data_IF_467020395739
#
_entry.id   IF_467020395739
#
_cell.length_a   1.000
_cell.length_b   1.000
_cell.length_c   1.000
_cell.angle_alpha   90.00
_cell.angle_beta   90.00
_cell.angle_gamma   90.00
#
_symmetry.space_group_name_H-M   'P 1'
#
loop_
_entity.id
_entity.type
_entity.pdbx_description
1 polymer ?
#
# COMPACT_ATOMS: atom_id res chain seq x y z
N UNK A 1 1.43 -7.17 61.73
CA UNK A 1 1.20 -8.12 61.32
C UNK A 1 0.12 -7.53 59.78
N UNK A 2 0.50 -6.87 58.95
CA UNK A 2 -0.60 -6.18 58.06
C UNK A 2 -0.59 -6.95 56.64
N UNK A 3 -1.51 -7.50 56.07
CA UNK A 3 -1.53 -8.32 55.20
C UNK A 3 -1.85 -7.66 54.40
N UNK A 4 -0.82 -7.96 52.99
CA UNK A 4 -0.97 -7.21 51.57
C UNK A 4 -1.74 -7.55 50.88
N UNK A 5 -2.98 -7.27 50.56
CA UNK A 5 -4.06 -7.50 49.60
C UNK A 5 -3.21 -7.32 47.70
N UNK A 6 -2.75 -8.76 47.24
CA UNK A 6 -2.32 -8.77 45.78
C UNK A 6 -4.24 -8.51 44.80
N UNK A 7 -4.62 -7.75 44.76
CA UNK A 7 -6.03 -7.48 43.26
C UNK A 7 -5.20 -8.03 42.33
N UNK A 8 -5.67 -9.65 42.21
CA UNK A 8 -5.39 -9.90 41.15
C UNK A 8 -6.44 -8.82 39.55
N UNK A 9 -6.10 -8.79 38.91
CA UNK A 9 -6.42 -7.98 37.13
C UNK A 9 -6.75 -9.11 36.68
N UNK A 10 -8.52 -9.54 36.63
CA UNK A 10 -8.69 -10.56 35.75
C UNK A 10 -8.57 -9.87 34.40
N UNK A 11 -7.96 -10.96 33.50
CA UNK A 11 -7.66 -11.07 31.94
C UNK A 11 -8.76 -11.90 31.23
N UNK A 12 -9.64 -10.88 30.90
CA UNK A 12 -10.89 -11.46 29.76
C UNK A 12 -11.75 -10.09 29.69
N UNK A 13 -11.83 -8.99 29.50
CA UNK A 13 -12.53 -8.68 28.76
C UNK A 13 -12.72 -8.24 27.27
N UNK A 14 -12.70 -9.11 26.21
CA UNK A 14 -13.27 -9.12 25.29
C UNK A 14 -13.97 -8.49 24.84
N UNK A 15 -13.41 -6.98 24.87
CA UNK A 15 -13.84 -5.54 23.82
C UNK A 15 -14.38 -6.30 22.82
N UNK A 16 -15.65 -6.13 22.43
CA UNK A 16 -16.67 -6.59 21.05
C UNK A 16 -15.81 -5.13 20.92
N UNK A 17 -15.20 -4.99 19.73
CA UNK A 17 -14.62 -3.86 19.21
C UNK A 17 -16.07 -3.38 18.30
N UNK A 18 -16.76 -2.25 18.37
CA UNK A 18 -17.77 -2.10 17.83
C UNK A 18 -17.18 -2.08 16.17
N UNK A 19 -17.32 -2.35 15.19
CA UNK A 19 -17.02 -2.12 13.91
C UNK A 19 -17.33 -0.60 13.65
N UNK A 20 -16.36 0.15 13.85
CA UNK A 20 -16.10 1.58 13.11
C UNK A 20 -16.52 1.65 11.85
N UNK A 21 -17.74 2.59 12.27
CA UNK A 21 -18.28 3.76 10.60
C UNK A 21 -18.16 5.29 10.50
N UNK A 22 -17.96 5.24 9.20
CA UNK A 22 -17.70 7.00 8.55
C UNK A 22 -18.99 7.33 8.54
N UNK A 23 -19.35 8.47 8.97
CA UNK A 23 -20.88 9.32 9.00
C UNK A 23 -19.87 10.51 7.91
N UNK A 24 -20.85 10.56 6.71
CA UNK A 24 -19.98 11.97 6.17
C UNK A 24 -21.39 12.81 5.05
N UNK A 25 -21.45 13.59 5.72
CA UNK A 25 -22.21 14.48 4.80
C UNK A 25 -21.72 15.23 3.79
N UNK A 26 -22.51 15.38 2.54
CA UNK A 26 -21.72 15.59 1.20
C UNK A 26 -22.18 17.24 1.12
N UNK A 27 -21.75 17.71 0.15
CA UNK A 27 -21.94 19.19 -0.14
C UNK A 27 -20.44 19.81 0.11
N UNK A 28 -19.83 19.96 0.73
CA UNK A 28 -18.73 20.68 1.54
C UNK A 28 -17.44 20.50 0.11
N UNK A 29 -16.90 22.10 -0.09
CA UNK A 29 -15.89 21.88 -0.81
C UNK A 29 -14.56 21.81 -0.32
N UNK A 30 -13.67 21.12 -0.13
CA UNK A 30 -12.04 20.78 0.36
C UNK A 30 -11.25 21.97 -0.13
N UNK A 31 -10.91 22.41 1.56
CA UNK A 31 -9.74 23.81 0.96
C UNK A 31 -9.07 23.47 1.67
N UNK A 32 -7.65 23.96 1.50
CA UNK A 32 -6.41 23.65 3.03
C UNK A 32 -5.16 23.03 2.26
N UNK A 33 -4.42 23.10 3.25
CA UNK A 33 -3.49 22.36 2.99
C UNK A 33 -3.56 20.76 3.82
N UNK A 34 -2.37 19.71 3.35
CA UNK A 34 -2.48 18.63 3.99
C UNK A 34 -1.19 18.32 3.53
N UNK A 35 -0.11 17.46 5.03
CA UNK A 35 0.98 16.96 4.98
C UNK A 35 0.23 15.08 4.45
N UNK A 36 0.96 14.97 3.42
CA UNK A 36 1.23 12.91 3.21
C UNK A 36 1.70 12.61 4.07
N UNK A 37 1.47 11.44 4.26
CA UNK A 37 1.89 10.47 4.77
C UNK A 37 2.94 9.90 4.13
N UNK A 38 4.28 8.90 4.74
CA UNK A 38 4.95 8.20 4.26
C UNK A 38 4.19 6.81 3.87
N UNK A 39 4.57 6.48 2.44
CA UNK A 39 3.78 5.26 1.69
C UNK A 39 4.25 3.65 2.41
N UNK A 40 2.91 3.31 2.48
CA UNK A 40 2.83 1.75 3.29
C UNK A 40 3.30 0.83 2.42
N UNK A 41 2.96 0.84 1.01
CA UNK A 41 3.90 -0.31 0.48
C UNK A 41 5.29 -0.23 0.55
N UNK A 42 6.00 1.09 0.64
CA UNK A 42 7.70 1.13 0.63
C UNK A 42 7.95 1.01 1.79
N UNK A 43 7.37 1.37 3.15
CA UNK A 43 7.47 1.13 4.34
C UNK A 43 7.67 0.04 4.68
N UNK A 44 6.80 -1.18 4.12
CA UNK A 44 6.40 -2.23 4.52
C UNK A 44 7.76 -3.75 3.83
N UNK A 45 8.18 -3.55 2.87
CA UNK A 45 9.62 -3.69 2.47
C UNK A 45 10.92 -3.62 3.00
N UNK A 46 10.67 -2.28 3.40
CA UNK A 46 12.32 -1.53 4.32
C UNK A 46 12.20 -2.34 5.44
N UNK A 47 11.13 -2.15 5.77
CA UNK A 47 10.73 -2.64 7.18
C UNK A 47 11.33 -4.23 7.50
N UNK A 48 11.04 -5.14 6.14
CA UNK A 48 11.96 -6.32 6.60
C UNK A 48 12.96 -6.11 5.76
N UNK A 49 13.81 -5.21 5.41
CA UNK A 49 15.24 -4.98 4.92
C UNK A 49 16.05 -5.08 6.67
N UNK A 50 15.60 -4.70 7.47
CA UNK A 50 16.01 -5.11 8.89
C UNK A 50 16.26 -6.47 9.21
N UNK A 51 15.78 -7.44 8.86
CA UNK A 51 16.05 -8.48 8.62
C UNK A 51 17.55 -9.47 8.36
N UNK A 52 18.14 -8.21 7.03
CA UNK A 52 19.01 -8.72 6.71
C UNK A 52 20.81 -8.44 7.41
N UNK A 53 20.70 -7.42 8.67
CA UNK A 53 21.89 -6.98 9.23
C UNK A 53 21.43 -7.15 10.61
N UNK A 54 22.48 -7.49 11.11
CA UNK A 54 22.76 -7.67 12.67
C UNK A 54 22.61 -5.85 13.63
N UNK A 55 22.73 -4.98 12.77
CA UNK A 55 22.96 -3.46 12.91
C UNK A 55 21.57 -2.79 13.52
N UNK A 56 21.08 -1.90 13.37
CA UNK A 56 20.26 -1.14 13.49
C UNK A 56 19.81 -0.51 12.74
N UNK A 57 18.53 -1.10 11.77
CA UNK A 57 18.21 -0.14 10.90
C UNK A 57 16.54 1.34 11.50
N UNK A 58 17.45 2.43 11.11
CA UNK A 58 16.32 3.80 12.14
C UNK A 58 15.47 4.09 10.67
N UNK A 59 14.09 3.88 10.60
CA UNK A 59 13.17 4.74 9.69
C UNK A 59 12.58 5.78 10.60
N UNK A 60 12.48 6.77 9.60
CA UNK A 60 11.51 8.56 9.53
C UNK A 60 10.42 7.40 8.51
N UNK A 61 9.36 8.81 8.47
CA UNK A 61 8.28 9.11 7.56
C UNK A 61 7.23 7.61 7.89
N UNK A 62 7.48 6.78 8.56
CA UNK A 62 6.72 5.81 9.09
C UNK A 62 5.38 6.32 8.94
N UNK A 63 4.26 5.77 8.69
CA UNK A 63 3.00 6.03 8.76
C UNK A 63 2.00 5.17 9.93
N UNK A 64 0.89 5.58 10.74
CA UNK A 64 0.47 4.79 11.21
C UNK A 64 -0.56 3.99 10.98
N UNK A 65 -0.35 3.21 10.51
CA UNK A 65 -2.14 2.43 9.75
C UNK A 65 -1.17 0.88 10.32
N UNK A 66 -2.50 0.03 10.09
CA UNK A 66 -2.80 -1.21 10.34
C UNK A 66 -1.78 -1.92 10.21
N UNK A 67 -1.82 -1.79 8.80
CA UNK A 67 -0.68 -3.10 7.78
C UNK A 67 0.59 -2.59 8.39
N UNK A 68 1.08 -1.34 8.90
CA UNK A 68 2.68 -1.30 9.54
C UNK A 68 2.33 -1.85 10.72
N UNK A 69 1.64 -1.69 11.84
CA UNK A 69 1.48 -1.84 12.71
C UNK A 69 1.21 -3.53 12.99
N UNK A 70 1.24 -4.27 12.10
CA UNK A 70 0.92 -5.84 11.90
C UNK A 70 2.32 -6.42 11.77
N UNK A 71 2.82 -5.69 10.33
CA UNK A 71 4.45 -6.00 10.04
C UNK A 71 5.56 -5.75 11.26
N UNK A 72 5.02 -4.76 12.27
CA UNK A 72 5.82 -4.39 13.56
C UNK A 72 6.06 -5.90 14.43
N UNK A 73 4.75 -6.06 14.38
CA UNK A 73 4.51 -7.02 15.40
C UNK A 73 4.63 -8.88 14.97
N UNK A 74 4.63 -8.83 13.43
CA UNK A 74 5.18 -9.95 12.86
C UNK A 74 7.36 -9.55 13.03
N UNK A 75 7.53 -8.68 13.00
CA UNK A 75 9.17 -8.82 13.43
C UNK A 75 9.02 -9.39 14.77
N UNK A 76 8.58 -8.71 15.51
CA UNK A 76 8.54 -8.70 16.97
C UNK A 76 8.80 -9.94 17.44
N UNK A 77 7.55 -10.85 16.83
CA UNK A 77 7.42 -12.35 17.15
C UNK A 77 8.78 -13.26 16.47
N UNK A 78 9.46 -12.68 15.67
CA UNK A 78 10.65 -13.27 15.33
C UNK A 78 11.52 -13.19 16.32
N UNK A 79 11.64 -12.01 17.13
CA UNK A 79 12.54 -11.56 17.92
C UNK A 79 13.31 -10.36 17.39
N UNK A 80 13.44 -9.44 16.46
CA UNK A 80 13.48 -8.51 16.33
C UNK A 80 12.98 -7.40 17.24
N UNK A 81 14.24 -6.39 17.95
CA UNK A 81 13.85 -5.44 18.83
C UNK A 81 13.36 -4.43 18.07
N UNK A 82 12.59 -3.77 18.52
CA UNK A 82 11.71 -2.40 17.50
C UNK A 82 11.77 -1.15 18.76
N UNK A 83 12.05 -0.47 18.57
CA UNK A 83 11.66 0.61 19.37
C UNK A 83 11.39 2.04 18.27
N UNK A 84 9.90 2.32 18.96
CA UNK A 84 8.71 3.05 18.27
C UNK A 84 8.65 4.38 18.74
N UNK A 85 8.64 5.19 18.13
CA UNK A 85 8.48 6.64 17.74
C UNK A 85 7.16 7.38 17.27
N UNK A 86 7.32 8.58 17.17
CA UNK A 86 6.21 9.05 16.01
C UNK A 86 7.12 9.19 15.29
N UNK A 87 6.11 8.52 14.17
CA UNK A 87 6.38 8.52 12.20
C UNK A 87 8.07 7.77 12.64
N UNK A 88 8.69 7.37 13.52
CA UNK A 88 9.79 6.74 13.77
C UNK A 88 9.91 5.43 14.19
N UNK A 89 10.83 4.52 13.81
CA UNK A 89 11.53 3.49 14.85
C UNK A 89 12.44 2.83 14.31
N UNK A 90 13.30 2.13 15.21
CA UNK A 90 14.14 1.40 15.25
C UNK A 90 14.43 0.08 14.89
N UNK A 91 14.74 -0.56 14.52
CA UNK A 91 14.69 -2.27 14.55
C UNK A 91 16.32 -2.58 14.30
N UNK A 92 16.25 -3.73 15.19
CA UNK A 92 17.46 -4.42 15.67
C UNK A 92 17.26 -5.64 15.28
N UNK A 93 17.64 -6.83 14.28
CA UNK A 93 17.47 -7.97 14.37
C UNK A 93 18.84 -8.81 14.36
N UNK A 94 19.71 -8.24 15.63
CA UNK A 94 20.89 -8.87 15.94
C UNK A 94 20.75 -10.71 16.24
N UNK A 95 19.37 -10.79 17.08
CA UNK A 95 19.30 -12.44 17.11
C UNK A 95 17.65 -12.42 16.84
N UNK A 96 17.55 -13.13 15.72
CA UNK A 96 16.57 -13.65 15.98
C UNK A 96 15.66 -14.98 16.72
N UNK A 97 14.63 -15.05 17.07
CA UNK A 97 14.49 -16.46 17.65
C UNK A 97 13.54 -17.66 16.90
N UNK A 98 12.46 -17.23 15.90
CA UNK A 98 11.85 -17.94 15.10
C UNK A 98 12.07 -17.12 13.83
N UNK A 99 12.20 -18.18 13.10
CA UNK A 99 12.38 -18.25 11.17
C UNK A 99 11.13 -17.90 10.71
N UNK A 100 10.10 -18.06 11.55
CA UNK A 100 8.31 -18.05 10.77
C UNK A 100 7.79 -17.24 10.71
N UNK A 101 6.95 -16.77 9.67
CA UNK A 101 5.69 -16.29 9.37
C UNK A 101 4.48 -16.86 10.05
N UNK A 102 4.11 -16.78 10.68
CA UNK A 102 2.71 -17.86 10.90
C UNK A 102 1.37 -17.03 10.19
N UNK A 103 0.51 -18.18 9.79
CA UNK A 103 -0.63 -18.10 9.15
C UNK A 103 -1.79 -16.97 9.40
N UNK A 104 -1.87 -16.79 10.61
CA UNK A 104 -2.73 -15.31 11.16
C UNK A 104 -2.09 -14.35 10.84
N UNK A 105 -0.99 -13.95 11.09
CA UNK A 105 -0.08 -12.91 10.16
C UNK A 105 -0.40 -12.84 9.26
N UNK A 106 0.01 -13.78 8.44
CA UNK A 106 0.19 -13.99 6.71
C UNK A 106 -1.10 -13.32 6.05
N UNK A 107 -2.21 -14.30 6.84
CA UNK A 107 -3.43 -13.77 6.11
C UNK A 107 -4.42 -12.51 6.15
N UNK A 108 -3.50 -11.99 7.08
CA UNK A 108 -4.43 -10.77 7.42
C UNK A 108 -3.48 -9.64 6.20
N UNK A 109 -1.77 -9.68 6.27
CA UNK A 109 -1.69 -8.92 5.31
C UNK A 109 -0.77 -9.94 4.63
N UNK A 110 -1.01 -9.55 2.94
CA UNK A 110 0.01 -10.51 2.26
C UNK A 110 2.00 -10.23 2.31
N UNK A 111 1.86 -8.78 2.35
CA UNK A 111 3.15 -8.01 2.57
C UNK A 111 4.24 -9.23 3.64
N UNK A 112 3.62 -9.95 4.37
CA UNK A 112 4.56 -11.03 5.19
C UNK A 112 4.97 -11.74 4.46
N UNK A 113 5.15 -11.81 2.92
CA UNK A 113 5.85 -12.72 2.13
C UNK A 113 7.13 -12.53 2.18
N UNK A 114 7.24 -11.05 2.17
CA UNK A 114 8.68 -10.15 1.57
C UNK A 114 9.20 -10.55 3.20
N UNK A 115 9.57 -11.08 4.37
CA UNK A 115 10.15 -11.79 5.04
C UNK A 115 10.92 -12.96 4.14
N UNK A 116 10.65 -13.95 2.94
CA UNK A 116 11.02 -14.96 2.48
C UNK A 116 12.39 -14.83 2.32
N UNK A 117 12.81 -13.98 0.98
CA UNK A 117 13.83 -13.49 0.87
C UNK A 117 15.19 -12.77 2.23
N UNK A 118 15.20 -12.52 2.38
CA UNK A 118 16.15 -11.68 3.77
C UNK A 118 16.11 -13.02 4.83
N UNK A 119 15.23 -13.88 5.25
CA UNK A 119 15.76 -14.74 5.88
C UNK A 119 16.38 -15.66 5.54
N UNK A 120 15.71 -16.55 4.43
CA UNK A 120 16.34 -17.29 3.54
C UNK A 120 18.11 -16.86 3.13
N UNK A 121 18.09 -15.59 2.71
CA UNK A 121 19.65 -15.47 2.57
C UNK A 121 20.49 -15.00 3.25
N UNK A 122 20.01 -14.75 4.73
CA UNK A 122 20.76 -14.63 5.74
C UNK A 122 20.96 -15.79 6.97
N UNK A 123 19.70 -16.37 7.05
CA UNK A 123 19.56 -17.47 7.75
C UNK A 123 19.60 -19.08 7.21
N UNK A 124 19.68 -18.97 6.10
CA UNK A 124 19.62 -20.03 5.08
C UNK A 124 18.22 -21.17 5.16
N UNK A 125 17.36 -20.91 6.23
CA UNK A 125 16.03 -21.03 6.32
C UNK A 125 14.97 -20.10 6.22
N UNK A 126 13.84 -20.32 5.89
CA UNK A 126 12.81 -19.33 6.05
C UNK A 126 10.85 -20.69 6.14
N UNK A 127 10.29 -20.29 7.22
CA UNK A 127 9.11 -20.82 6.76
C UNK A 127 8.06 -19.74 7.03
N UNK A 128 7.33 -19.69 5.68
CA UNK A 128 6.27 -18.51 5.42
C UNK A 128 4.75 -19.16 5.19
N UNK A 129 4.24 -18.97 5.83
CA UNK A 129 2.30 -19.18 5.48
C UNK A 129 1.89 -18.60 4.04
N UNK A 130 1.44 -19.54 3.47
CA UNK A 130 1.07 -19.33 2.08
C UNK A 130 -0.11 -18.16 2.13
N UNK A 131 0.01 -16.65 1.97
CA UNK A 131 -1.35 -15.71 1.69
C UNK A 131 -2.52 -16.30 1.78
N UNK A 132 -3.93 -15.93 2.14
CA UNK A 132 -5.16 -15.99 1.73
C UNK A 132 -5.57 -15.83 0.85
N UNK A 133 -6.50 -16.13 0.16
CA UNK A 133 -6.84 -15.20 -0.76
C UNK A 133 -7.31 -13.78 -1.12
N UNK A 134 -7.23 -13.77 -2.02
CA UNK A 134 -7.37 -12.14 -2.18
C UNK A 134 -8.56 -11.49 -2.81
N UNK A 135 -9.49 -10.87 -2.18
CA UNK A 135 -10.65 -9.96 -2.92
C UNK A 135 -10.62 -9.41 -4.57
N UNK A 136 -9.80 -9.00 -4.45
CA UNK A 136 -9.23 -8.11 -5.74
C UNK A 136 -8.84 -9.17 -6.87
N UNK A 137 -8.06 -10.47 -6.41
CA UNK A 137 -7.63 -11.20 -7.84
C UNK A 137 -6.86 -12.29 -7.11
N UNK A 138 -5.88 -12.87 -8.51
CA UNK A 138 -4.98 -13.61 -7.73
C UNK A 138 -3.73 -13.28 -7.66
N UNK A 139 -2.54 -13.42 -6.53
CA UNK A 139 -1.73 -12.64 -6.78
C UNK A 139 -0.73 -14.02 -6.28
N UNK A 140 0.09 -14.70 -7.14
CA UNK A 140 0.72 -16.04 -7.83
C UNK A 140 1.95 -15.82 -6.43
N UNK A 141 2.12 -16.37 -5.54
CA UNK A 141 3.55 -16.22 -5.09
C UNK A 141 4.83 -17.09 -5.46
N UNK A 142 4.05 -17.83 -6.62
CA UNK A 142 5.16 -18.76 -7.62
C UNK A 142 5.88 -18.00 -8.41
N UNK A 143 5.91 -16.70 -8.41
CA UNK A 143 6.75 -15.41 -8.61
C UNK A 143 8.55 -15.70 -7.73
N UNK A 144 7.98 -15.66 -6.69
CA UNK A 144 8.96 -15.68 -5.59
C UNK A 144 9.80 -16.94 -5.42
N UNK A 145 8.92 -17.80 -5.20
CA UNK A 145 9.31 -19.33 -5.66
C UNK A 145 10.34 -19.75 -6.16
N UNK A 146 9.35 -19.40 -7.89
CA UNK A 146 10.79 -19.69 -8.92
C UNK A 146 12.12 -19.13 -8.99
N UNK A 147 11.91 -17.79 -8.40
CA UNK A 147 13.35 -16.99 -8.49
C UNK A 147 14.33 -17.43 -7.55
N UNK A 148 13.76 -17.53 -6.37
CA UNK A 148 14.66 -18.15 -5.38
C UNK A 148 15.16 -19.45 -5.25
N UNK A 149 14.06 -20.46 -6.05
CA UNK A 149 14.63 -21.72 -6.37
C UNK A 149 15.87 -21.58 -7.55
N UNK A 150 15.60 -20.44 -8.49
CA UNK A 150 16.89 -20.51 -9.38
C UNK A 150 18.33 -19.85 -8.82
N UNK A 151 18.09 -19.02 -7.63
CA UNK A 151 19.08 -18.75 -6.87
C UNK A 151 19.45 -19.74 -5.85
N UNK A 152 19.45 -20.87 -6.26
CA UNK A 152 19.12 -22.36 -5.63
C UNK A 152 18.98 -22.40 -4.09
N UNK A 153 17.75 -22.09 -3.85
CA UNK A 153 17.25 -22.87 -3.24
C UNK A 153 16.26 -23.96 -3.04
N UNK A 154 16.45 -24.69 -1.87
CA UNK A 154 15.58 -25.69 -2.10
C UNK A 154 14.29 -25.53 -1.61
N UNK A 155 13.02 -25.56 -2.16
CA UNK A 155 11.21 -25.09 -1.47
C UNK A 155 10.37 -26.38 -1.60
N UNK A 156 10.04 -26.33 -0.68
CA UNK A 156 8.68 -27.39 -0.90
C UNK A 156 7.48 -26.19 0.35
N UNK A 157 6.30 -27.25 -0.62
CA UNK A 157 5.28 -26.31 -0.01
C UNK A 157 4.11 -27.76 1.20
N UNK A 158 4.07 -27.31 2.27
CA UNK A 158 3.48 -28.43 3.26
C UNK A 158 2.88 -27.70 4.25
N UNK A 159 1.46 -28.43 4.51
CA UNK A 159 0.59 -27.92 5.43
C UNK A 159 0.22 -26.55 5.02
N UNK A 160 0.17 -25.80 3.65
CA UNK A 160 -0.25 -24.26 3.25
C UNK A 160 1.25 -23.59 4.13
N UNK A 161 2.55 -24.09 4.40
CA UNK A 161 3.69 -22.97 4.80
C UNK A 161 4.37 -22.82 3.60
N UNK A 162 4.95 -22.24 2.70
CA UNK A 162 6.22 -21.93 1.95
C UNK A 162 7.63 -22.39 2.73
N UNK A 163 8.31 -23.86 3.16
CA UNK A 163 9.41 -24.50 3.51
C UNK A 163 10.75 -24.05 2.90
N UNK A 164 11.60 -23.25 2.79
CA UNK A 164 12.97 -22.56 2.17
C UNK A 164 13.83 -23.03 2.86
N UNK A 165 15.08 -23.50 2.03
CA UNK A 165 16.16 -23.30 2.69
C UNK A 165 17.37 -23.61 2.10
N UNK A 166 18.91 -22.78 1.93
CA UNK A 166 19.72 -22.93 1.32
C UNK A 166 20.68 -22.45 2.37
N UNK A 167 22.22 -23.38 1.60
CA UNK A 167 23.06 -23.19 2.37
C UNK A 167 23.72 -21.58 2.26
N UNK A 168 23.63 -21.24 0.80
CA UNK A 168 23.98 -20.04 0.82
C UNK A 168 23.25 -19.81 -1.00
N UNK A 169 22.69 -18.72 -1.22
CA UNK A 169 22.05 -18.20 -2.09
C UNK A 169 23.22 -17.85 -3.35
N UNK A 170 22.55 -18.36 -4.67
CA UNK A 170 23.70 -17.67 -5.53
C UNK A 170 22.87 -16.63 -6.41
N UNK A 171 23.65 -15.66 -7.36
CA UNK A 171 23.30 -14.61 -8.14
C UNK A 171 23.02 -15.58 -9.25
N UNK A 172 21.57 -15.14 -10.09
CA UNK A 172 21.26 -15.64 -11.17
C UNK A 172 20.62 -14.35 -11.88
N UNK A 173 20.18 -15.41 -13.03
CA UNK A 173 19.40 -14.59 -14.04
C UNK A 173 18.01 -14.71 -14.27
N UNK A 174 17.05 -13.93 -13.54
CA UNK A 174 16.22 -13.64 -13.51
C UNK A 174 14.90 -13.25 -14.42
N UNK A 175 14.08 -13.97 -15.14
CA UNK A 175 12.92 -12.99 -16.01
C UNK A 175 11.26 -13.10 -15.23
N UNK A 176 10.98 -12.19 -15.06
CA UNK A 176 9.28 -12.52 -14.81
C UNK A 176 8.67 -12.52 -15.95
N UNK A 177 7.78 -13.56 -15.59
CA UNK A 177 6.73 -14.23 -16.61
C UNK A 177 5.75 -13.03 -16.91
N UNK A 178 5.74 -12.16 -15.07
CA UNK A 178 4.36 -11.20 -15.30
C UNK A 178 4.87 -10.12 -14.27
N UNK A 179 4.97 -8.67 -14.42
CA UNK A 179 5.78 -7.71 -13.54
C UNK A 179 5.31 -7.92 -12.19
N UNK A 180 6.10 -8.18 -10.92
CA UNK A 180 5.98 -8.42 -9.66
C UNK A 180 6.14 -7.19 -8.83
N UNK A 181 5.60 -6.33 -8.23
CA UNK A 181 6.34 -5.30 -7.16
C UNK A 181 6.98 -6.45 -6.12
N UNK A 182 6.15 -6.88 -5.38
CA UNK A 182 6.13 -7.92 -4.06
C UNK A 182 8.02 -8.98 -4.74
N UNK A 183 7.30 -9.33 -5.90
CA UNK A 183 8.37 -10.62 -6.41
C UNK A 183 9.91 -9.58 -6.42
N UNK A 184 10.14 -8.48 -7.02
CA UNK A 184 10.82 -7.70 -7.04
C UNK A 184 11.85 -7.43 -5.74
N UNK A 185 10.57 -6.90 -5.24
CA UNK A 185 11.22 -6.10 -3.76
C UNK A 185 11.54 -7.88 -2.97
N UNK A 186 11.57 -8.69 -3.13
CA UNK A 186 11.50 -10.33 -2.53
C UNK A 186 12.91 -10.67 -2.60
N UNK A 187 12.76 -10.94 -4.04
CA UNK A 187 14.21 -11.16 -5.15
C UNK A 187 15.04 -10.07 -5.14
N UNK A 188 14.70 -8.72 -4.49
CA UNK A 188 15.94 -7.96 -4.13
C UNK A 188 16.88 -8.04 -3.23
N UNK A 189 15.96 -8.34 -2.41
CA UNK A 189 16.52 -8.17 -0.58
C UNK A 189 16.93 -9.95 -0.44
N UNK A 190 16.81 -10.77 -1.37
CA UNK A 190 17.24 -11.88 -1.31
C UNK A 190 18.90 -12.02 -2.11
N UNK A 191 18.71 -11.37 -2.91
CA UNK A 191 20.03 -11.05 -4.08
C UNK A 191 21.44 -10.39 -2.96
N UNK A 192 21.10 -9.22 -2.46
CA UNK A 192 22.07 -8.90 -1.73
C UNK A 192 23.06 -8.99 -0.69
N UNK A 193 22.55 -10.46 -0.10
CA UNK A 193 23.66 -11.21 0.12
C UNK A 193 23.78 -12.69 -0.75
N UNK A 194 23.18 -12.55 -1.63
CA UNK A 194 23.78 -13.93 -2.70
C UNK A 194 25.43 -14.11 -3.03
N UNK A 195 25.74 -15.12 -3.45
CA UNK A 195 27.07 -15.38 -3.65
C UNK A 195 27.36 -14.79 -5.28
N UNK A 196 27.99 -13.82 -5.85
CA UNK A 196 27.85 -13.19 -7.14
C UNK A 196 27.14 -11.99 -7.54
N UNK A 197 26.43 -12.28 -8.87
CA UNK A 197 25.66 -11.14 -9.34
C UNK A 197 24.01 -11.51 -9.97
N UNK A 198 23.26 -11.34 -9.23
CA UNK A 198 21.86 -11.37 -9.63
C UNK A 198 21.35 -10.29 -10.87
N UNK A 199 20.37 -10.74 -11.37
CA UNK A 199 19.86 -10.33 -13.03
C UNK A 199 18.46 -9.98 -12.91
N UNK A 200 17.62 -9.23 -12.79
CA UNK A 200 16.13 -9.10 -12.55
C UNK A 200 15.60 -8.73 -13.94
N UNK A 201 14.93 -9.46 -15.06
CA UNK A 201 14.22 -8.83 -15.97
C UNK A 201 12.44 -8.66 -15.93
N UNK A 202 12.65 -8.21 -16.38
CA UNK A 202 10.72 -7.59 -16.51
C UNK A 202 10.90 -6.84 -14.99
N UNK A 203 10.84 -6.84 -14.08
CA UNK A 203 11.26 -5.88 -13.00
C UNK A 203 10.11 -5.13 -13.02
N UNK A 204 9.46 -4.34 -11.66
CA UNK A 204 8.48 -3.58 -11.09
C UNK A 204 9.48 -2.52 -11.30
N UNK A 205 9.26 -1.76 -11.58
CA UNK A 205 9.65 -0.55 -11.90
C UNK A 205 9.12 0.78 -10.85
N UNK A 206 7.64 0.60 -10.08
CA UNK A 206 7.07 1.54 -8.94
C UNK A 206 8.33 2.13 -8.25
N UNK A 207 7.85 3.31 -7.49
CA UNK A 207 8.71 4.27 -6.83
C UNK A 207 9.16 3.57 -5.68
N UNK A 208 8.34 2.95 -5.02
CA UNK A 208 8.43 1.68 -3.70
C UNK A 208 9.37 0.95 -4.38
N UNK A 209 9.57 0.43 -5.37
CA UNK A 209 10.61 -0.70 -5.33
C UNK A 209 11.69 0.00 -5.43
N UNK A 210 11.84 1.58 -6.08
CA UNK A 210 13.25 2.58 -6.10
C UNK A 210 13.54 2.85 -4.80
N UNK A 211 12.29 2.85 -4.08
CA UNK A 211 12.41 3.54 -2.44
C UNK A 211 13.37 1.92 -1.48
N UNK A 212 13.14 1.35 -1.95
CA UNK A 212 13.71 -0.16 -1.06
C UNK A 212 15.28 -0.01 -1.53
N UNK A 213 15.03 -0.13 -2.79
CA UNK A 213 16.83 -0.05 -3.64
C UNK A 213 17.45 0.81 -3.12
N UNK A 214 17.25 1.91 -2.47
CA UNK A 214 17.86 3.42 -2.05
C UNK A 214 18.14 2.68 -0.37
N UNK A 215 17.12 2.22 0.34
CA UNK A 215 17.47 2.00 1.73
C UNK A 215 18.80 0.39 1.56
N UNK A 216 18.44 -0.21 0.73
CA UNK A 216 19.59 -1.67 0.64
C UNK A 216 20.90 -0.85 0.02
N UNK A 217 20.74 0.07 -0.49
CA UNK A 217 21.92 0.79 -1.15
C UNK A 217 22.83 1.12 0.08
N UNK A 218 21.86 2.22 0.79
CA UNK A 218 22.40 3.15 2.05
C UNK A 218 22.92 1.82 3.32
N UNK A 219 22.35 0.65 3.55
CA UNK A 219 23.37 -0.42 4.14
C UNK A 219 24.43 -1.42 3.61
N UNK A 220 24.72 -0.73 2.36
CA UNK A 220 26.12 -1.10 2.09
C UNK A 220 25.92 -2.38 0.50
N UNK A 221 24.50 -2.65 -0.21
CA UNK A 221 24.20 -3.10 -1.14
C UNK A 221 24.20 -2.61 -2.46
N UNK A 222 25.11 -3.50 -3.39
CA UNK A 222 25.25 -2.94 -4.91
C UNK A 222 24.33 -3.18 -5.39
N UNK A 223 23.15 -2.07 -5.95
CA UNK A 223 22.46 -2.06 -6.96
C UNK A 223 22.34 -0.97 -8.08
N UNK A 224 22.21 -1.66 -9.15
CA UNK A 224 22.18 -0.80 -10.06
C UNK A 224 20.79 -0.77 -10.93
N UNK A 225 20.47 0.00 -11.87
CA UNK A 225 18.88 -0.34 -12.82
C UNK A 225 17.47 -0.27 -11.62
N UNK A 226 17.50 0.30 -10.86
CA UNK A 226 16.27 0.24 -9.90
C UNK A 226 15.54 1.63 -10.43
N UNK A 227 14.34 0.97 -11.15
CA UNK A 227 13.37 1.64 -11.51
C UNK A 227 13.04 1.45 -12.81
N UNK A 228 14.06 0.81 -13.39
CA UNK A 228 14.15 0.34 -14.86
C UNK A 228 13.50 -1.20 -14.81
N UNK A 229 13.35 -1.83 -16.05
CA UNK A 229 12.63 -2.74 -16.07
C UNK A 229 13.74 -4.33 -16.15
N UNK A 230 15.08 -3.53 -15.89
CA UNK A 230 16.41 -4.80 -15.60
C UNK A 230 17.26 -4.19 -14.41
N UNK A 231 17.23 -4.92 -13.18
CA UNK A 231 17.61 -4.71 -11.78
C UNK A 231 18.97 -5.48 -11.83
N UNK A 232 19.95 -4.67 -11.92
CA UNK A 232 21.17 -5.40 -11.34
C UNK A 232 21.93 -5.33 -9.55
N UNK A 233 22.12 -6.94 -9.22
CA UNK A 233 22.67 -6.55 -7.93
C UNK A 233 23.64 -7.67 -7.73
N UNK A 234 24.75 -7.21 -7.12
CA UNK A 234 25.91 -7.72 -6.85
C UNK A 234 25.92 -7.84 -5.24
N UNK A 235 26.17 -9.08 -4.99
CA UNK A 235 25.91 -9.84 -3.24
C UNK A 235 27.05 -9.31 -2.95
N UNK A 236 26.79 -9.13 -1.31
CA UNK A 236 27.73 -8.54 -0.69
C UNK A 236 27.99 -9.37 0.47
N UNK A 237 29.00 -9.53 1.57
CA UNK A 237 29.01 -10.33 2.76
C UNK A 237 28.58 -9.92 3.50
N UNK A 238 28.12 -9.27 3.79
CA UNK A 238 27.55 -8.59 5.04
C UNK A 238 26.79 -7.43 4.40
N UNK A 239 25.89 -6.95 5.81
CA UNK A 239 24.94 -5.31 5.18
C UNK A 239 24.94 -4.79 6.54
N UNK A 240 25.47 -3.39 6.90
CA UNK A 240 25.55 -2.76 7.67
C UNK A 240 23.64 -1.85 8.06
N UNK A 241 23.82 -1.16 9.30
CA UNK A 241 22.87 -0.17 9.47
C UNK A 241 22.95 0.45 9.10
N UNK A 242 21.87 1.34 8.75
CA UNK A 242 21.51 2.96 8.09
C UNK A 242 20.17 3.65 8.49
N UNK A 243 20.51 4.77 8.32
CA UNK A 243 19.20 5.37 8.53
C UNK A 243 18.51 5.83 7.00
N UNK A 244 16.89 5.54 6.97
CA UNK A 244 16.35 6.03 5.74
C UNK A 244 14.81 7.01 6.33
N UNK A 245 14.48 7.17 5.57
CA UNK A 245 13.09 8.39 5.38
C UNK A 245 12.10 7.62 4.03
N UNK A 246 11.10 7.27 4.49
CA UNK A 246 10.04 6.08 3.65
C UNK A 246 9.88 7.58 2.95
N UNK A 247 9.61 7.66 1.40
CA UNK A 247 8.95 8.22 0.49
C UNK A 247 7.34 8.38 0.82
N UNK A 248 7.06 9.93 0.39
CA UNK A 248 5.94 9.86 0.99
C UNK A 248 4.64 9.14 -0.58
N UNK A 249 3.63 9.09 0.20
CA UNK A 249 2.36 8.01 -0.45
C UNK A 249 1.87 8.80 -1.51
N UNK A 250 1.94 8.23 -2.53
CA UNK A 250 1.57 8.91 -4.32
C UNK A 250 0.34 8.33 -4.38
N UNK A 251 -0.35 7.67 -3.60
CA UNK A 251 -1.77 7.18 -3.60
C UNK A 251 -2.65 7.71 -3.01
N UNK A 252 -1.76 8.33 -1.61
CA UNK A 252 -2.62 8.73 -0.59
C UNK A 252 -2.76 10.14 -0.84
N UNK A 253 -1.48 10.82 -2.12
CA UNK A 253 -1.33 12.10 -2.56
C UNK A 253 -3.33 12.08 -3.67
N UNK A 254 -2.65 11.35 -4.87
CA UNK A 254 -3.65 11.39 -5.60
C UNK A 254 -4.76 10.77 -5.10
N UNK A 255 -5.72 10.08 -4.11
CA UNK A 255 -6.58 10.51 -3.75
C UNK A 255 -7.08 11.46 -3.13
N UNK A 256 -6.25 12.62 -2.46
CA UNK A 256 -6.77 13.59 -1.83
C UNK A 256 -6.68 14.87 -2.83
N UNK A 257 -6.36 14.66 -3.88
CA UNK A 257 -6.38 15.25 -5.39
C UNK A 257 -7.31 15.14 -6.16
N UNK A 258 -8.10 13.88 -6.20
CA UNK A 258 -8.99 13.31 -6.62
C UNK A 258 -10.30 14.00 -5.56
N UNK A 259 -10.36 13.70 -4.72
CA UNK A 259 -11.12 14.36 -3.49
C UNK A 259 -11.65 15.51 -3.58
N UNK A 260 -10.44 16.67 -3.72
CA UNK A 260 -10.74 17.83 -4.79
C UNK A 260 -11.05 18.91 -5.07
N UNK A 261 -10.92 17.68 -6.67
CA UNK A 261 -11.16 17.52 -7.78
C UNK A 261 -13.05 17.19 -7.56
N UNK A 262 -13.68 16.41 -7.26
CA UNK A 262 -14.91 15.63 -7.21
C UNK A 262 -15.70 17.21 -6.12
N UNK A 263 -15.50 17.21 -5.23
CA UNK A 263 -15.56 18.59 -4.42
C UNK A 263 -15.94 19.50 -5.41
N UNK A 264 -15.24 19.97 -6.05
CA UNK A 264 -14.59 21.53 -6.98
C UNK A 264 -13.91 22.22 -5.96
N UNK A 265 -13.45 21.78 -5.14
CA UNK A 265 -12.28 22.18 -4.09
C UNK A 265 -10.92 22.89 -4.30
N UNK A 266 -9.87 23.31 -3.69
CA UNK A 266 -8.86 23.90 -3.73
C UNK A 266 -7.89 23.52 -2.60
N UNK A 267 -6.64 22.45 -2.80
CA UNK A 267 -6.06 21.81 -1.90
C UNK A 267 -4.62 21.64 -2.09
N UNK A 268 -3.65 22.43 -0.85
CA UNK A 268 -1.97 22.32 -1.65
C UNK A 268 -1.70 20.83 -0.63
N UNK A 269 -1.35 20.04 -0.86
CA UNK A 269 -0.47 19.13 -0.34
C UNK A 269 0.90 19.36 -0.26
N UNK A 270 1.71 18.78 0.87
CA UNK A 270 2.99 19.17 1.32
C UNK A 270 3.48 17.85 1.72
N UNK A 271 5.23 17.76 1.34
CA UNK A 271 5.84 16.70 1.72
C UNK A 271 5.39 15.75 0.36
N UNK A 272 4.97 16.09 -0.31
CA UNK A 272 4.44 14.94 -1.85
C UNK A 272 5.54 15.41 -2.76
N UNK A 273 5.13 14.36 -3.74
CA UNK A 273 6.38 14.23 -4.93
C UNK A 273 5.74 13.99 -6.45
N UNK A 274 5.60 14.88 -6.99
CA UNK A 274 4.75 14.88 -8.28
C UNK A 274 5.70 14.23 -9.29
N UNK A 275 6.71 13.91 -9.22
CA UNK A 275 7.44 13.45 -10.37
C UNK A 275 7.45 11.27 -10.50
N UNK A 276 6.51 11.09 -9.19
CA UNK A 276 6.09 9.87 -9.12
C UNK A 276 4.36 9.31 -9.17
N UNK A 277 3.92 10.88 -9.60
CA UNK A 277 2.57 10.68 -9.53
C UNK A 277 2.03 11.36 -11.03
N UNK A 278 3.02 11.70 -12.45
CA UNK A 278 2.39 11.79 -13.71
C UNK A 278 1.64 11.38 -14.32
N UNK A 279 0.92 10.20 -14.41
CA UNK A 279 -0.40 9.26 -14.90
C UNK A 279 -1.46 9.71 -14.33
N UNK A 280 -1.57 9.86 -13.00
CA UNK A 280 -2.31 10.68 -12.63
C UNK A 280 -2.74 12.18 -12.25
N UNK A 281 -1.70 12.71 -11.92
CA UNK A 281 -1.95 14.71 -12.70
C UNK A 281 -2.31 14.89 -14.01
N UNK A 282 -1.70 13.93 -14.96
CA UNK A 282 -2.60 14.06 -15.97
C UNK A 282 -4.24 13.91 -16.59
N UNK A 283 -4.54 12.77 -16.07
CA UNK A 283 -5.94 12.36 -15.95
C UNK A 283 -6.76 13.31 -15.19
N UNK A 284 -6.05 14.31 -14.21
CA UNK A 284 -6.76 15.35 -13.44
C UNK A 284 -6.82 16.81 -13.80
N UNK A 285 -5.79 16.69 -15.08
CA UNK A 285 -5.64 18.27 -15.68
C UNK A 285 -7.01 17.80 -17.06
N UNK A 286 -6.70 16.55 -17.66
CA UNK A 286 -7.59 16.01 -18.35
C UNK A 286 -9.00 16.10 -18.14
N UNK A 287 -9.05 16.01 -17.05
CA UNK A 287 -10.97 16.25 -16.08
C UNK A 287 -10.90 17.63 -15.87
N UNK A 288 -9.72 18.97 -15.96
CA UNK A 288 -9.88 20.05 -15.88
C UNK A 288 -9.31 20.57 -14.69
N UNK A 289 -8.87 20.01 -13.62
CA UNK A 289 -8.07 20.44 -13.17
C UNK A 289 -6.84 21.48 -12.82
N UNK A 290 -6.82 22.77 -12.44
CA UNK A 290 -5.53 23.61 -12.48
C UNK A 290 -4.80 22.74 -11.12
N UNK A 291 -3.63 22.20 -12.08
CA UNK A 291 -2.12 21.68 -11.01
C UNK A 291 -0.87 22.48 -11.33
N UNK A 292 -0.77 23.52 -9.93
CA UNK A 292 0.60 23.74 -10.11
C UNK A 292 1.81 22.58 -9.07
N UNK A 293 3.09 22.97 -9.23
CA UNK A 293 4.11 21.94 -8.44
C UNK A 293 5.06 22.85 -8.35
N UNK A 294 5.11 23.08 -7.35
CA UNK A 294 6.47 23.80 -6.68
C UNK A 294 7.55 23.35 -5.09
N UNK A 295 8.29 22.61 -5.61
CA UNK A 295 9.14 21.81 -4.83
C UNK A 295 8.57 20.19 -4.63
N UNK A 296 8.64 20.49 -3.13
CA UNK A 296 7.70 18.96 -2.21
C UNK A 296 5.90 19.41 -2.28
N UNK A 297 5.64 20.51 -2.93
CA UNK A 297 3.95 20.82 -2.85
C UNK A 297 3.48 20.30 -4.18
N UNK A 298 2.13 20.10 -4.16
CA UNK A 298 0.99 19.76 -5.71
C UNK A 298 -0.21 20.59 -4.82
N UNK A 299 -0.72 21.29 -5.74
CA UNK A 299 -1.54 22.57 -5.00
C UNK A 299 -2.73 22.20 -6.90
N UNK A 300 -4.09 21.92 -5.98
CA UNK A 300 -5.22 21.44 -7.21
C UNK A 300 -6.16 22.01 -6.81
N UNK A 301 -6.31 23.05 -7.78
CA UNK A 301 -7.83 23.88 -7.90
C UNK A 301 -8.53 23.13 -9.17
N UNK A 302 -10.16 22.67 -8.72
CA UNK A 302 -11.09 22.51 -9.53
C UNK A 302 -12.50 23.64 -9.49
N UNK A 303 -12.46 24.11 -10.77
CA UNK A 303 -13.64 24.79 -10.93
C UNK A 303 -14.70 24.43 -11.69
N UNK A 304 -16.07 24.40 -11.28
CA UNK A 304 -16.58 23.88 -11.91
C UNK A 304 -17.28 22.31 -11.78
N UNK A 305 -17.75 21.52 -12.62
CA UNK A 305 -18.13 20.11 -12.75
C UNK A 305 -16.72 19.34 -13.45
N UNK A 306 -16.20 18.43 -13.06
CA UNK A 306 -15.55 17.61 -13.94
C UNK A 306 -15.75 17.13 -15.30
N UNK A 307 -14.91 16.88 -16.15
CA UNK A 307 -15.18 16.49 -17.29
C UNK A 307 -14.62 14.80 -17.15
N UNK A 308 -15.81 13.77 -17.64
CA UNK A 308 -15.14 12.75 -17.73
C UNK A 308 -13.91 11.86 -18.18
N UNK A 309 -13.16 11.23 -18.03
CA UNK A 309 -12.08 10.68 -18.09
C UNK A 309 -11.60 9.32 -18.12
N UNK A 310 -11.15 8.77 -19.51
CA UNK A 310 -10.84 7.55 -19.66
C UNK A 310 -9.42 7.33 -18.46
N UNK A 311 -9.45 5.61 -18.37
CA UNK A 311 -8.77 5.59 -17.47
C UNK A 311 -8.91 3.75 -18.05
N UNK A 312 -7.24 3.45 -17.93
CA UNK A 312 -6.30 1.98 -18.59
C UNK A 312 -5.34 1.72 -17.24
N UNK A 313 -5.41 0.77 -16.44
CA UNK A 313 -4.45 0.57 -15.20
C UNK A 313 -3.21 -0.37 -16.25
N UNK A 314 -2.31 0.18 -15.78
CA UNK A 314 -1.03 -0.50 -16.08
C UNK A 314 -0.17 -0.69 -14.89
N UNK A 315 0.92 -1.80 -15.09
CA UNK A 315 2.47 -0.87 -14.65
C UNK A 315 2.93 0.43 -14.05
N UNK A 316 3.54 0.39 -13.19
CA UNK A 316 4.25 2.00 -13.49
C UNK A 316 5.52 1.84 -14.76
N UNK A 317 5.38 2.87 -15.32
CA UNK A 317 4.50 4.70 -14.70
C UNK A 317 3.31 5.08 -15.27
N UNK A 318 2.50 3.91 -16.06
CA UNK A 318 0.89 4.06 -16.76
C UNK A 318 0.30 3.96 -15.28
N UNK A 319 -0.86 4.32 -15.66
CA UNK A 319 -2.27 4.65 -14.22
C UNK A 319 -2.12 3.40 -13.69
N UNK A 320 -2.05 3.93 -12.16
CA UNK A 320 -1.98 2.48 -11.24
C UNK A 320 -3.02 1.93 -11.24
N UNK A 321 -3.69 1.30 -10.76
CA UNK A 321 -4.53 0.35 -10.41
C UNK A 321 -5.12 0.97 -9.12
N UNK A 322 -4.27 1.23 -8.21
CA UNK A 322 -4.85 1.83 -6.38
C UNK A 322 -5.61 3.21 -6.87
N UNK A 323 -5.35 3.60 -8.17
CA UNK A 323 -5.97 5.13 -8.28
C UNK A 323 -7.71 4.88 -9.07
N UNK A 324 -7.70 3.07 -9.28
CA UNK A 324 -8.82 3.30 -9.86
C UNK A 324 -10.29 3.51 -9.48
N UNK A 325 -10.35 2.87 -8.30
CA UNK A 325 -11.55 3.36 -7.71
C UNK A 325 -12.18 5.12 -7.17
N UNK A 326 -11.06 5.48 -7.19
CA UNK A 326 -11.24 7.29 -7.00
C UNK A 326 -11.30 7.36 -8.18
N UNK A 327 -10.82 7.30 -9.40
CA UNK A 327 -11.42 8.13 -10.77
C UNK A 327 -12.70 7.74 -11.07
N UNK A 328 -13.20 6.25 -10.88
CA UNK A 328 -14.57 5.59 -10.66
C UNK A 328 -15.78 6.79 -9.75
N UNK A 329 -15.36 6.88 -8.83
CA UNK A 329 -16.05 7.83 -8.10
C UNK A 329 -15.77 9.56 -8.58
N UNK A 330 -14.84 10.12 -9.14
CA UNK A 330 -14.75 11.19 -10.44
C UNK A 330 -15.44 10.85 -10.96
N UNK A 331 -15.42 10.10 -12.17
CA UNK A 331 -15.93 10.02 -13.56
C UNK A 331 -17.26 9.73 -12.69
N UNK A 332 -18.17 9.77 -11.97
CA UNK A 332 -19.54 9.26 -11.51
C UNK A 332 -20.57 10.80 -11.65
N UNK A 333 -19.62 11.75 -10.99
CA UNK A 333 -20.13 12.71 -10.90
C UNK A 333 -19.63 13.83 -12.40
N UNK A 334 -18.52 13.32 -12.99
CA UNK A 334 -18.30 14.20 -13.81
C UNK A 334 -19.30 14.29 -15.44
N UNK A 335 -19.28 15.21 -16.02
CA UNK A 335 -19.63 15.84 -17.42
C UNK A 335 -19.22 15.01 -18.76
N UNK A 336 -20.34 13.59 -18.92
CA UNK A 336 -19.97 12.96 -20.04
C UNK A 336 -20.04 11.91 -19.78
N UNK A 337 -19.66 10.45 -20.59
CA UNK A 337 -19.61 9.17 -20.27
C UNK A 337 -17.34 9.16 -20.59
N UNK A 338 -17.25 7.91 -19.67
CA UNK A 338 -15.74 7.48 -19.46
C UNK A 338 -16.12 5.88 -19.66
N UNK A 339 -14.85 5.34 -20.28
CA UNK A 339 -14.24 3.80 -19.87
C UNK A 339 -13.16 3.75 -18.76
N UNK A 340 -13.02 2.59 -17.73
CA UNK A 340 -12.10 1.85 -16.99
C UNK A 340 -11.93 0.99 -17.39
N UNK A 341 -10.45 0.42 -18.04
CA UNK A 341 -10.26 -0.70 -18.15
C UNK A 341 -9.26 -1.18 -16.88
N UNK A 342 -9.64 -2.12 -16.01
CA UNK A 342 -8.72 -2.93 -15.19
C UNK A 342 -7.99 -4.29 -16.20
N UNK A 343 -6.71 -3.73 -15.76
CA UNK A 343 -5.66 -5.34 -16.37
C UNK A 343 -4.89 -5.69 -15.01
N UNK A 344 -5.18 -5.05 -14.24
CA UNK A 344 -3.91 -5.53 -13.00
C UNK A 344 -4.63 -7.12 -12.26
N UNK A 345 -5.86 -6.58 -11.99
CA UNK A 345 -6.45 -7.36 -10.95
C UNK A 345 -8.11 -7.82 -11.44
N UNK A 346 -8.13 -8.91 -11.81
CA UNK A 346 -9.53 -9.74 -12.34
C UNK A 346 -10.91 -9.00 -11.67
N UNK A 347 -10.83 -9.07 -10.24
CA UNK A 347 -12.02 -8.63 -9.26
C UNK A 347 -12.22 -7.27 -8.91
N UNK A 348 -11.48 -6.49 -9.55
CA UNK A 348 -11.41 -5.28 -8.60
C UNK A 348 -12.82 -4.04 -8.94
N UNK A 349 -13.52 -4.70 -9.60
CA UNK A 349 -15.21 -3.44 -9.41
C UNK A 349 -15.72 -4.01 -8.49
N UNK A 350 -15.70 -4.60 -7.31
CA UNK A 350 -16.57 -4.77 -6.51
C UNK A 350 -17.26 -4.07 -5.57
N UNK A 351 -16.41 -2.59 -5.79
CA UNK A 351 -16.94 -1.50 -4.79
C UNK A 351 -18.24 -0.50 -6.06
N UNK A 352 -18.08 -1.32 -7.42
CA UNK A 352 -19.06 -0.40 -8.14
C UNK A 352 -20.95 -0.72 -7.65
N UNK A 353 -21.12 -1.73 -7.01
CA UNK A 353 -22.14 -2.05 -6.80
C UNK A 353 -22.71 -1.15 -5.95
N UNK A 354 -21.56 -0.67 -4.74
CA UNK A 354 -21.79 0.34 -3.81
C UNK A 354 -21.99 1.80 -4.18
N UNK A 355 -21.31 1.92 -5.35
CA UNK A 355 -20.98 3.76 -6.13
C UNK A 355 -22.64 3.56 -6.67
N UNK A 356 -22.99 2.56 -7.10
CA UNK A 356 -24.88 2.04 -7.32
C UNK A 356 -26.22 2.52 -6.02
N UNK A 357 -25.34 2.04 -5.48
CA UNK A 357 -26.35 1.94 -4.19
C UNK A 357 -26.03 4.15 -3.83
N UNK A 358 -25.09 4.29 -4.40
CA UNK A 358 -25.26 6.47 -3.97
C UNK A 358 -25.48 6.66 -5.41
N UNK A 359 -26.51 5.47 -6.34
CA UNK A 359 -27.30 6.66 -7.60
C UNK A 359 -26.24 6.35 -8.98
N UNK A 360 -24.81 6.05 -9.19
CA UNK A 360 -23.52 5.72 -9.80
C UNK A 360 -24.08 5.21 -10.85
N UNK A 361 -24.22 5.76 -12.12
CA UNK A 361 -24.26 4.66 -13.60
C UNK A 361 -23.09 4.37 -13.98
N UNK A 362 -23.29 2.95 -13.78
CA UNK A 362 -22.27 2.27 -14.00
C UNK A 362 -22.50 0.72 -14.66
N UNK A 363 -21.93 0.25 -15.90
CA UNK A 363 -22.06 -1.03 -16.36
C UNK A 363 -20.83 -1.70 -16.58
N UNK A 364 -20.56 -2.56 -16.32
CA UNK A 364 -19.54 -3.75 -16.24
C UNK A 364 -19.94 -4.93 -17.22
N UNK A 365 -18.42 -4.79 -17.94
CA UNK A 365 -18.45 -5.90 -19.23
C UNK A 365 -17.20 -6.02 -18.87
N UNK A 366 -17.28 -7.71 -18.35
CA UNK A 366 -15.36 -8.20 -18.36
C UNK A 366 -14.89 -7.25 -17.16
N UNK A 367 -13.59 -6.60 -17.80
CA UNK A 367 -12.23 -6.09 -17.14
C UNK A 367 -12.38 -4.47 -17.31
N UNK A 368 -13.56 -4.60 -18.11
CA UNK A 368 -14.54 -3.25 -18.30
C UNK A 368 -15.66 -2.50 -17.67
N UNK A 369 -15.49 -1.13 -17.02
CA UNK A 369 -16.23 -0.41 -16.35
C UNK A 369 -16.68 1.35 -17.46
N UNK A 370 -17.76 0.88 -18.11
CA UNK A 370 -18.66 2.25 -18.51
C UNK A 370 -19.18 2.52 -17.90
N UNK A 371 -18.93 4.17 -17.76
CA UNK A 371 -19.46 4.99 -16.65
C UNK A 371 -20.12 6.39 -17.22
N UNK A 372 -21.48 6.45 -16.89
CA UNK A 372 -22.09 7.88 -17.65
C UNK A 372 -22.40 8.94 -15.68
N UNK A 373 -21.43 9.92 -16.42
CA UNK A 373 -21.55 10.71 -15.35
C UNK A 373 -22.91 11.36 -15.49
N UNK A 374 -23.39 11.15 -13.47
CA UNK A 374 -24.32 11.80 -13.29
C UNK A 374 -24.41 12.98 -12.33
N UNK A 375 -25.74 14.09 -12.69
CA UNK A 375 -25.16 15.27 -11.75
C UNK A 375 -25.64 15.20 -10.29
N UNK A 376 -25.97 14.03 -9.55
CA UNK A 376 -26.35 14.06 -8.15
C UNK A 376 -25.83 12.81 -7.68
N UNK A 377 -25.17 12.44 -7.04
CA UNK A 377 -25.22 10.90 -6.34
C UNK A 377 -26.02 11.15 -4.91
N UNK A 378 -26.85 10.07 -4.43
CA UNK A 378 -27.54 10.74 -2.82
C UNK A 378 -26.64 10.22 -2.06
N UNK A 379 -26.86 10.04 -0.62
CA UNK A 379 -26.50 9.76 0.34
C UNK A 379 -27.23 8.61 1.05
N UNK A 380 -26.44 7.28 1.34
CA UNK A 380 -26.82 5.64 1.68
C UNK A 380 -25.68 5.21 2.61
N UNK A 381 -26.27 3.88 3.07
CA UNK A 381 -25.02 3.48 3.87
C UNK A 381 -24.50 2.43 2.68
N UNK A 382 -23.25 2.33 2.59
CA UNK A 382 -22.44 1.33 1.76
C UNK A 382 -21.19 0.53 2.32
N UNK A 383 -20.91 0.04 2.24
CA UNK A 383 -20.11 -1.12 2.42
C UNK A 383 -18.31 -0.96 1.91
N UNK A 384 -17.66 -1.06 2.62
CA UNK A 384 -16.10 -0.73 2.26
C UNK A 384 -16.08 -2.29 1.80
N UNK A 385 -15.24 -2.80 0.46
CA UNK A 385 -14.84 -3.64 0.22
C UNK A 385 -13.64 -4.11 -0.19
N UNK A 386 -12.32 -3.44 -0.28
CA UNK A 386 -10.94 -3.54 -0.15
C UNK A 386 -10.72 -2.04 0.36
N UNK A 387 -9.30 -2.33 0.65
CA UNK A 387 -8.42 -0.45 1.01
C UNK A 387 -8.76 0.67 0.15
N UNK A 388 -8.36 0.14 -1.28
CA UNK A 388 -8.40 1.32 -1.63
C UNK A 388 -9.73 1.64 -2.19
N UNK A 389 -11.08 0.87 -3.04
CA UNK A 389 -12.34 1.02 -3.08
C UNK A 389 -13.00 1.26 -1.94
N UNK A 390 -12.41 1.22 -0.56
CA UNK A 390 -13.44 2.63 0.50
C UNK A 390 -12.86 3.50 0.59
N UNK A 391 -12.08 4.63 -0.08
CA UNK A 391 -11.92 5.81 -0.41
C UNK A 391 -12.29 6.51 -1.31
N UNK A 392 -12.90 5.95 -2.48
CA UNK A 392 -14.26 6.14 -3.46
C UNK A 392 -15.33 6.44 -3.11
N UNK A 393 -15.76 5.48 -1.83
CA UNK A 393 -16.83 5.11 -1.25
C UNK A 393 -17.08 6.86 -0.92
N UNK A 394 -16.13 6.78 0.29
CA UNK A 394 -15.51 8.39 1.10
C UNK A 394 -15.32 9.49 0.11
N UNK A 395 -15.02 9.54 -1.39
CA UNK A 395 -14.99 10.34 -2.33
C UNK A 395 -16.81 10.82 -3.06
N UNK A 396 -16.95 10.33 -2.86
CA UNK A 396 -18.88 9.62 -3.03
C UNK A 396 -19.60 10.40 -2.60
N UNK A 397 -19.24 9.72 -1.36
CA UNK A 397 -20.14 10.39 0.25
C UNK A 397 -19.69 12.01 0.27
N UNK A 398 -18.91 12.68 -0.03
CA UNK A 398 -18.19 13.73 0.15
C UNK A 398 -19.12 14.60 -1.05
N UNK A 399 -19.07 13.75 -2.04
CA UNK A 399 -20.15 14.68 -3.14
C UNK A 399 -21.68 14.40 -2.97
N UNK A 400 -22.18 13.06 -2.27
CA UNK A 400 -23.70 13.07 -2.93
C UNK A 400 -24.63 14.00 -1.97
N UNK A 401 -25.45 13.93 -1.77
CA UNK A 401 -26.95 14.66 -1.18
C UNK A 401 -26.87 13.92 0.16
N UNK A 402 -27.03 14.73 1.38
CA UNK A 402 -27.49 14.04 2.37
C UNK A 402 -26.14 13.63 3.27
N UNK A 403 -26.47 12.32 4.30
CA UNK A 403 -25.24 11.76 4.45
C UNK A 403 -25.30 10.29 4.50
N UNK A 404 -24.13 10.08 3.90
CA UNK A 404 -23.56 8.83 3.45
C UNK A 404 -22.46 7.89 4.85
N UNK A 405 -23.19 6.19 5.56
CA UNK A 405 -22.33 5.77 6.40
C UNK A 405 -21.67 4.77 5.52
N UNK A 406 -19.83 4.96 6.02
CA UNK A 406 -19.31 3.54 5.24
C UNK A 406 -18.86 2.68 6.07
N UNK A 407 -19.60 1.64 6.42
CA UNK A 407 -19.08 0.62 7.00
C UNK A 407 -18.01 -0.11 6.88
N UNK A 408 -17.43 -1.50 7.94
CA UNK A 408 -16.08 -1.92 7.25
C UNK A 408 -15.09 -0.80 7.34
N UNK A 409 -14.84 -0.02 8.17
CA UNK A 409 -13.46 1.32 7.31
C UNK A 409 -12.12 0.13 8.31
N UNK A 410 -12.55 -0.96 8.39
CA UNK A 410 -10.81 -1.29 8.75
C UNK A 410 -10.33 -1.39 7.57
N UNK A 411 -10.44 -1.72 6.40
CA UNK A 411 -10.02 -1.70 5.41
C UNK A 411 -9.35 -0.78 4.94
N UNK A 412 -10.16 0.77 4.95
CA UNK A 412 -9.59 2.20 4.75
C UNK A 412 -8.32 2.46 5.64
N UNK A 413 -8.72 1.63 7.22
CA UNK A 413 -7.28 2.29 8.34
C UNK A 413 -6.30 1.32 7.99
N UNK A 414 -6.04 0.70 6.78
CA UNK A 414 -5.22 -0.84 6.17
C UNK A 414 -4.38 0.69 5.04
N UNK A 415 -4.83 1.48 4.91
CA UNK A 415 -4.34 2.22 3.31
C UNK A 415 -3.90 3.47 3.35
N UNK A 416 -4.52 4.10 4.55
CA UNK A 416 -4.65 5.80 4.95
C UNK A 416 -4.95 5.62 6.60
N UNK A 417 -3.84 6.33 6.61
CA UNK A 417 -3.52 7.52 8.02
C UNK A 417 -4.48 8.65 8.21
N UNK A 418 -5.52 8.24 9.67
CA UNK A 418 -6.33 9.05 10.12
C UNK A 418 -7.07 10.26 8.43
N UNK A 419 -7.49 9.07 8.00
CA UNK A 419 -8.55 10.02 6.42
C UNK A 419 -9.00 11.01 6.90
N UNK A 420 -10.11 10.78 7.56
CA UNK A 420 -11.14 11.48 8.29
C UNK A 420 -10.89 12.47 8.83
N UNK A 421 -9.68 12.95 9.95
CA UNK A 421 -8.97 13.69 10.61
C UNK A 421 -8.60 14.67 9.60
N UNK A 422 -7.73 14.21 8.37
CA UNK A 422 -7.36 14.90 7.28
C UNK A 422 -8.28 15.63 6.50
N UNK A 423 -9.66 15.25 5.59
CA UNK A 423 -10.40 15.52 5.24
C UNK A 423 -11.33 16.62 6.46
N UNK A 424 -11.19 16.51 7.74
CA UNK A 424 -12.01 16.99 8.43
C UNK A 424 -11.24 18.60 8.10
N UNK A 425 -9.59 18.45 8.28
CA UNK A 425 -9.02 19.67 8.09
C UNK A 425 -9.35 20.69 7.08
N UNK A 426 -9.25 19.60 6.37
CA UNK A 426 -9.77 20.62 4.82
C UNK A 426 -10.94 20.65 4.16
N UNK A 427 -12.21 20.74 5.38
CA UNK A 427 -13.05 21.48 5.71
C UNK A 427 -14.39 20.19 5.39
N UNK A 428 -14.05 18.90 5.50
CA UNK A 428 -15.18 18.18 4.62
C UNK A 428 -15.78 17.51 6.10
N UNK A 429 -16.96 17.27 6.30
CA UNK A 429 -18.00 17.07 7.42
C UNK A 429 -17.75 15.56 7.38
N UNK A 430 -16.78 15.00 7.91
CA UNK A 430 -16.67 13.58 8.02
C UNK A 430 -16.26 13.04 9.92
N UNK A 431 -16.83 12.05 10.40
CA UNK A 431 -16.85 11.50 11.64
C UNK A 431 -16.37 10.47 11.70
N UNK A 432 -15.94 9.57 12.40
CA UNK A 432 -16.13 8.30 12.72
C UNK A 432 -17.38 8.48 13.70
N UNK A 433 -18.29 7.05 13.82
CA UNK A 433 -19.47 6.45 14.70
C UNK A 433 -19.07 5.18 15.02
N UNK A 434 -19.92 4.77 16.17
CA UNK A 434 -19.67 3.21 16.37
C UNK A 434 -21.00 2.53 15.50
#
# INVERSE_FOLDING_TARGET
>A
MVRSQTTHRSPLATRFKFMQKLAIQGGYRLNGEVRISGAKNAALPIMCASLLTADSLHLSNLPDMHDVTTMVRLLEQMGVRIDQGVQTATFSAAQLDKLVAPYDMVKTMRAAILVLGPLLTRFGEARVSLPGGCAIGSRPVDLHIKGLIAMGAEIHIEHGYIHATARRLRGAHICFDLISVTGTENLMMAAVLAEGITVLENAAREPEVVDLANCLIAMGAKIDGAGSDKITIEGVPELHGASHAVMPDRIESGTFLVAAAATGGRITLTSARADILDSVLDKLREAGAKIDVAGDRITLEMTGRPRAVNVRTAPYPAFPTDMQAQFMALNAIAEGSSIVVETIFENRFMHVQELQRLGAQIEIEGNTAVIQGCRRLDGATVMATDLRASASLVIAGMVAQGETIVDRIYHLDRGYEHIEAKLSALGAKIRRIQ
#
